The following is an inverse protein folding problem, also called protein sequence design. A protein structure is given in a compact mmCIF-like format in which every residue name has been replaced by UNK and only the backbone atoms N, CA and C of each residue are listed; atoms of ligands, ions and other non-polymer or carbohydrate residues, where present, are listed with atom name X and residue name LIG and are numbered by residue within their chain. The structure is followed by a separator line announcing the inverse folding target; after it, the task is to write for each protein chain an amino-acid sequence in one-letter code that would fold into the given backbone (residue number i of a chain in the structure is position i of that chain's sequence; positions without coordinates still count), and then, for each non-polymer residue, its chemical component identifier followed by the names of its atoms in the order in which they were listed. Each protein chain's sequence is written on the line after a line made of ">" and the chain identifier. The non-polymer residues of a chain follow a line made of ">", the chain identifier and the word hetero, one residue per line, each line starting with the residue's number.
data_IF_826886904056
#
_entry.id   IF_826886904056
#
_cell.length_a   1.000
_cell.length_b   1.000
_cell.length_c   1.000
_cell.angle_alpha   90.00
_cell.angle_beta   90.00
_cell.angle_gamma   90.00
#
_symmetry.space_group_name_H-M   'P 1'
#
loop_
_entity.id
_entity.type
_entity.pdbx_description
1 polymer ?
#
# COMPACT_ATOMS: atom_id res chain seq x y z
N UNK A 1 -15.85 -0.75 10.07
CA UNK A 1 -16.04 0.16 9.61
C UNK A 1 -17.10 -0.51 8.28
N UNK A 2 -18.30 0.36 7.89
CA UNK A 2 -18.50 -0.24 6.58
C UNK A 2 -17.48 -0.24 5.47
N UNK A 3 -17.30 -1.12 4.07
CA UNK A 3 -16.78 -1.01 3.10
C UNK A 3 -17.12 -0.21 2.49
N UNK A 4 -16.60 1.10 1.57
CA UNK A 4 -17.00 1.76 0.22
C UNK A 4 -17.39 1.05 -0.55
N UNK A 5 -18.62 1.72 -1.49
CA UNK A 5 -18.96 0.74 -3.00
C UNK A 5 -17.80 1.01 -3.59
N UNK A 6 -17.88 0.01 -4.69
CA UNK A 6 -17.27 -0.66 -5.38
C UNK A 6 -16.87 0.15 -6.81
N UNK A 7 -15.69 0.34 -7.25
CA UNK A 7 -15.40 0.95 -8.77
C UNK A 7 -14.66 0.23 -9.37
N UNK A 8 -13.50 -0.74 -9.41
CA UNK A 8 -13.08 -1.35 -9.66
C UNK A 8 -12.16 -2.68 -9.23
N UNK A 9 -11.41 -2.79 -9.86
CA UNK A 9 -10.32 -4.17 -9.08
C UNK A 9 -8.85 -4.46 -10.15
N UNK A 10 -8.10 -4.06 -9.16
CA UNK A 10 -7.10 -4.15 -9.19
C UNK A 10 -6.15 -5.60 -9.56
N UNK A 11 -4.75 -6.12 -9.75
CA UNK A 11 -4.12 -7.59 -9.07
C UNK A 11 -4.10 -7.90 -10.68
N UNK A 12 -5.12 -8.03 -11.32
CA UNK A 12 -5.42 -9.02 -12.46
C UNK A 12 -4.08 -8.46 -13.44
N UNK A 13 -4.17 -9.65 -14.48
CA UNK A 13 -3.40 -9.17 -15.66
C UNK A 13 -4.33 -8.29 -16.68
N UNK A 14 -3.58 -6.90 -17.34
CA UNK A 14 -4.75 -6.38 -17.92
C UNK A 14 -5.55 -5.23 -17.20
N UNK A 15 -5.15 -5.22 -15.68
CA UNK A 15 -6.00 -3.97 -14.96
C UNK A 15 -4.88 -3.26 -14.98
N UNK A 16 -5.43 -1.67 -14.67
CA UNK A 16 -4.60 -0.66 -14.33
C UNK A 16 -3.38 -0.96 -13.91
N UNK A 17 -3.42 -1.96 -12.68
CA UNK A 17 -2.30 -2.13 -11.84
C UNK A 17 -2.17 -3.70 -11.87
N UNK A 18 -0.96 -4.26 -12.63
CA UNK A 18 -0.87 -5.46 -11.87
C UNK A 18 -0.02 -6.13 -10.75
N UNK A 19 -0.60 -6.57 -10.02
CA UNK A 19 -0.05 -6.64 -8.91
C UNK A 19 0.19 -8.49 -8.66
N UNK A 20 1.34 -8.35 -7.45
CA UNK A 20 1.15 -10.04 -6.84
C UNK A 20 -0.22 -10.15 -5.75
N UNK A 21 -1.33 -9.61 -5.78
CA UNK A 21 -2.26 -9.57 -5.13
C UNK A 21 -3.66 -8.86 -5.77
N UNK A 22 -4.81 -9.07 -5.64
CA UNK A 22 -5.71 -8.12 -6.36
C UNK A 22 -6.61 -8.04 -5.29
N UNK A 23 -7.30 -6.70 -5.92
CA UNK A 23 -8.58 -6.02 -4.40
C UNK A 23 -9.57 -5.19 -5.14
N UNK A 24 -10.30 -4.93 -4.45
CA UNK A 24 -11.21 -3.80 -5.03
C UNK A 24 -10.68 -2.56 -4.59
N UNK A 25 -11.27 -1.53 -5.44
CA UNK A 25 -11.14 -0.05 -5.10
C UNK A 25 -12.28 0.77 -5.45
N UNK A 26 -12.35 1.38 -4.27
CA UNK A 26 -13.64 2.20 -3.88
C UNK A 26 -13.95 3.13 -5.68
N UNK A 27 -15.42 3.46 -5.35
CA UNK A 27 -16.09 4.37 -6.58
C UNK A 27 -15.49 5.31 -6.78
N UNK A 28 -15.04 5.59 -8.01
CA UNK A 28 -14.60 7.00 -8.05
C UNK A 28 -12.98 7.24 -7.87
N UNK A 29 -11.99 6.22 -7.76
CA UNK A 29 -10.56 6.20 -7.31
C UNK A 29 -10.14 5.69 -8.29
N UNK A 30 -8.76 6.54 -8.35
CA UNK A 30 -8.28 5.96 -9.73
C UNK A 30 -6.82 5.14 -9.58
N UNK A 31 -6.81 4.34 -10.02
CA UNK A 31 -5.95 3.39 -9.62
C UNK A 31 -4.53 3.55 -11.09
N UNK A 32 -3.02 3.87 -10.85
CA UNK A 32 -2.52 3.78 -11.92
C UNK A 32 -1.14 3.38 -11.58
N UNK A 33 -0.56 2.59 -12.51
CA UNK A 33 0.61 2.13 -12.19
C UNK A 33 1.68 2.90 -12.73
N UNK A 34 2.79 3.28 -11.43
CA UNK A 34 3.66 3.85 -11.10
C UNK A 34 4.71 3.25 -11.80
N UNK A 35 5.67 3.94 -12.69
CA UNK A 35 7.03 3.90 -13.59
C UNK A 35 7.78 4.54 -13.39
N UNK A 36 8.75 3.90 -12.93
CA UNK A 36 10.22 4.82 -13.32
C UNK A 36 10.26 5.98 -14.24
N UNK A 37 10.72 7.10 -13.91
CA UNK A 37 10.85 8.30 -14.74
C UNK A 37 12.57 7.86 -15.78
N UNK A 38 12.45 7.74 -16.83
CA UNK A 38 13.20 7.42 -18.26
C UNK A 38 14.17 8.58 -18.48
N UNK A 39 13.51 9.58 -17.79
CA UNK A 39 14.45 10.65 -18.32
C UNK A 39 15.70 10.67 -17.31
N UNK A 40 16.66 10.98 -18.01
CA UNK A 40 18.31 11.24 -16.83
C UNK A 40 18.40 11.76 -16.16
N UNK A 41 17.94 13.45 -16.62
CA UNK A 41 17.88 14.61 -16.16
C UNK A 41 17.38 14.49 -14.55
N UNK A 42 15.87 13.83 -14.64
CA UNK A 42 14.87 13.91 -13.20
C UNK A 42 15.20 11.87 -13.09
N UNK A 43 16.26 11.25 -12.99
CA UNK A 43 16.33 10.07 -12.82
C UNK A 43 16.64 9.94 -10.77
N UNK A 44 17.14 10.68 -10.39
CA UNK A 44 17.01 11.10 -8.96
C UNK A 44 15.35 10.84 -8.46
N UNK A 45 14.24 11.63 -9.52
CA UNK A 45 12.90 11.59 -8.84
C UNK A 45 12.85 9.89 -8.66
N UNK A 46 13.35 8.59 -9.17
CA UNK A 46 12.64 7.43 -8.75
C UNK A 46 13.66 6.99 -7.48
N UNK A 47 14.22 7.93 -6.89
CA UNK A 47 14.35 7.51 -5.08
C UNK A 47 12.92 7.83 -4.36
N UNK A 48 12.08 8.62 -4.87
CA UNK A 48 10.90 8.61 -4.22
C UNK A 48 10.01 7.42 -4.84
N UNK A 49 10.48 6.73 -5.50
CA UNK A 49 9.47 4.95 -5.32
C UNK A 49 9.88 4.42 -4.79
N UNK A 50 11.07 4.65 -3.36
CA UNK A 50 11.70 3.49 -3.06
C UNK A 50 11.29 3.77 -1.60
N UNK A 51 11.12 2.68 -0.55
CA UNK A 51 11.05 3.04 0.71
C UNK A 51 11.58 1.35 1.67
N UNK A 52 12.58 1.90 1.30
CA UNK A 52 13.41 0.97 2.38
C UNK A 52 13.46 -0.41 0.86
N UNK A 53 13.57 -1.79 0.99
CA UNK A 53 13.42 -2.65 -0.11
C UNK A 53 12.19 -3.04 -0.89
N UNK A 54 11.50 -1.55 -0.61
CA UNK A 54 10.49 -1.79 -1.35
C UNK A 54 10.06 -0.66 -2.78
N UNK A 55 9.35 -1.07 -3.69
CA UNK A 55 9.26 -0.23 -5.03
C UNK A 55 7.89 0.44 -4.68
N UNK A 56 7.32 1.27 -5.27
CA UNK A 56 6.11 1.65 -5.75
C UNK A 56 5.78 1.03 -6.87
N UNK A 57 4.56 0.42 -6.52
CA UNK A 57 3.56 0.00 -7.95
C UNK A 57 3.35 0.13 -8.36
N UNK A 58 2.13 0.72 -7.12
CA UNK A 58 0.53 1.58 -8.12
C UNK A 58 0.40 2.47 -7.12
N UNK A 59 -0.68 3.46 -7.04
CA UNK A 59 -0.87 4.77 -6.84
C UNK A 59 -2.53 4.81 -7.13
N UNK A 60 -3.31 4.36 -6.38
CA UNK A 60 -4.97 4.86 -6.26
C UNK A 60 -5.17 6.20 -5.76
N UNK A 61 -5.56 7.16 -6.38
CA UNK A 61 -5.41 8.52 -6.39
C UNK A 61 -7.46 8.70 -5.66
N UNK A 62 -7.32 9.33 -4.39
CA UNK A 62 -8.74 9.52 -3.89
C UNK A 62 -9.57 10.96 -4.25
N UNK A 63 -8.65 11.35 -4.85
CA UNK A 63 -8.99 12.70 -5.58
C UNK A 63 -9.77 13.06 -6.04
N UNK A 64 -10.11 12.17 -7.21
CA UNK A 64 -12.00 12.42 -7.91
C UNK A 64 -12.94 11.97 -7.36
N UNK A 65 -12.88 11.21 -6.35
CA UNK A 65 -13.57 11.05 -5.04
C UNK A 65 -13.96 11.79 -4.20
N UNK A 66 -13.09 13.50 -4.07
CA UNK A 66 -13.61 14.23 -3.32
C UNK A 66 -12.53 13.76 -2.33
N UNK A 67 -11.59 13.70 -1.87
CA UNK A 67 -10.69 12.83 -0.75
C UNK A 67 -8.83 13.44 -1.27
N UNK A 68 -8.09 13.94 -0.19
CA UNK A 68 -6.88 13.97 -0.38
C UNK A 68 -6.40 13.07 0.26
N UNK A 69 -5.55 12.52 -0.68
CA UNK A 69 -4.85 11.12 -0.20
C UNK A 69 -4.71 9.61 -0.89
N UNK A 70 -4.13 8.81 -1.38
CA UNK A 70 -4.11 8.21 -1.80
C UNK A 70 -4.32 6.52 -1.18
N UNK A 71 -4.18 5.60 -1.59
CA UNK A 71 -4.13 4.20 -1.12
C UNK A 71 -2.54 3.88 -2.36
N UNK A 72 -1.91 3.07 -1.77
CA UNK A 72 -0.43 2.86 -2.38
C UNK A 72 -0.12 1.79 -2.40
N UNK A 73 0.63 1.15 -3.26
CA UNK A 73 0.95 -0.70 -3.26
C UNK A 73 2.26 -0.36 -3.29
N UNK A 74 2.66 -1.35 -2.44
CA UNK A 74 4.69 -1.07 -2.56
C UNK A 74 4.96 -2.95 -2.67
N UNK A 75 5.91 -3.38 -3.32
CA UNK A 75 6.43 -4.49 -3.70
C UNK A 75 8.04 -4.77 -2.97
N UNK A 76 8.44 -5.43 -2.20
CA UNK A 76 9.38 -6.02 -1.93
C UNK A 76 9.58 -6.92 -2.78
N UNK A 77 11.23 -7.10 -3.44
CA UNK A 77 11.60 -8.49 -3.76
C UNK A 77 12.16 -7.89 -4.98
N UNK A 78 12.57 -6.61 -5.78
CA UNK A 78 12.43 -6.07 -7.31
C UNK A 78 13.96 -6.04 -7.18
N UNK A 79 15.39 -6.77 -6.63
CA UNK A 79 16.51 -6.51 -6.98
C UNK A 79 16.87 -8.00 -8.32
N UNK A 80 17.97 -7.69 -9.27
CA UNK A 80 18.25 -8.95 -9.87
C UNK A 80 18.71 -10.39 -9.02
N UNK A 81 17.46 -11.01 -8.74
CA UNK A 81 17.72 -11.94 -7.82
C UNK A 81 16.21 -12.54 -7.18
N UNK A 82 15.67 -12.67 -8.39
CA UNK A 82 13.84 -13.14 -8.20
C UNK A 82 14.71 -14.78 -7.76
N UNK A 83 15.25 -14.87 -6.72
CA UNK A 83 15.28 -16.48 -6.28
C UNK A 83 15.49 -16.83 -4.88
N UNK A 84 14.17 -16.96 -4.35
CA UNK A 84 14.64 -18.15 -3.28
C UNK A 84 13.04 -17.76 -2.79
N UNK A 85 11.69 -18.72 -2.54
CA UNK A 85 10.75 -18.62 -2.07
C UNK A 85 10.82 -18.81 -0.55
N UNK A 86 10.66 -17.58 -0.07
CA UNK A 86 10.46 -17.47 1.29
C UNK A 86 10.69 -15.37 1.54
N UNK A 87 9.24 -15.22 1.50
CA UNK A 87 9.05 -13.87 1.43
C UNK A 87 8.90 -13.75 2.83
N UNK A 88 9.24 -12.59 3.78
CA UNK A 88 9.32 -11.72 4.97
C UNK A 88 8.20 -12.30 5.53
N UNK A 89 7.84 -12.45 7.16
CA UNK A 89 6.42 -12.90 7.34
C UNK A 89 5.70 -11.35 7.39
N UNK A 90 4.50 -11.29 7.16
CA UNK A 90 3.86 -10.32 7.00
C UNK A 90 4.54 -9.00 7.96
N UNK A 91 4.50 -9.44 8.97
CA UNK A 91 5.05 -8.61 10.20
C UNK A 91 6.72 -7.75 10.33
N UNK A 92 7.33 -8.67 9.34
CA UNK A 92 9.10 -8.51 9.97
C UNK A 92 9.05 -7.19 8.51
N UNK A 93 7.91 -7.50 7.01
CA UNK A 93 8.03 -6.70 5.97
C UNK A 93 7.41 -5.42 6.33
N UNK A 94 6.50 -5.42 7.33
CA UNK A 94 6.13 -4.10 7.60
C UNK A 94 6.74 -3.33 8.56
N UNK A 95 7.63 -3.83 8.94
CA UNK A 95 8.60 -3.06 10.45
C UNK A 95 9.32 -2.79 9.55
N UNK A 96 10.47 -3.21 8.41
CA UNK A 96 10.96 -2.87 7.37
C UNK A 96 10.50 -1.54 7.06
N UNK A 97 9.49 -1.87 5.97
CA UNK A 97 8.80 -0.60 5.57
C UNK A 97 8.41 0.87 6.02
N UNK A 98 8.27 0.82 7.63
CA UNK A 98 7.94 1.61 8.68
C UNK A 98 9.17 2.21 9.19
N UNK A 99 10.34 1.46 9.19
CA UNK A 99 11.91 1.89 9.56
C UNK A 99 12.39 2.57 8.49
N UNK A 100 11.53 2.52 7.22
CA UNK A 100 12.60 2.96 5.82
C UNK A 100 12.24 4.42 5.65
N UNK A 101 11.03 5.14 6.34
CA UNK A 101 10.84 6.22 6.25
C UNK A 101 11.94 7.09 7.13
N UNK A 102 12.49 8.40 6.53
CA UNK A 102 13.26 9.20 7.46
C UNK A 102 12.76 9.79 8.05
N UNK A 103 11.31 9.48 7.99
CA UNK A 103 10.58 10.51 9.72
C UNK A 103 10.17 8.94 10.49
N UNK A 104 11.06 8.24 10.97
CA UNK A 104 10.60 8.08 12.19
C UNK A 104 9.70 7.87 12.76
N UNK A 105 8.35 6.79 13.06
CA UNK A 105 7.12 6.96 13.73
C UNK A 105 7.42 7.38 14.94
N UNK A 106 6.58 8.52 14.86
CA UNK A 106 6.50 8.48 16.88
C UNK A 106 5.33 7.68 17.43
N UNK A 107 4.64 6.80 16.85
CA UNK A 107 4.19 5.46 17.74
C UNK A 107 3.94 4.51 15.93
N UNK A 108 3.94 3.35 16.68
CA UNK A 108 3.54 2.33 15.68
C UNK A 108 2.26 1.03 16.70
N UNK A 109 1.40 0.63 16.22
CA UNK A 109 0.74 -0.08 16.80
C UNK A 109 0.59 -1.09 15.60
N UNK A 110 1.04 -2.26 15.85
CA UNK A 110 0.71 -3.86 14.93
C UNK A 110 -0.18 -5.03 15.42
N UNK A 111 -0.94 -5.24 14.22
CA UNK A 111 -1.44 -6.53 14.75
C UNK A 111 -1.57 -7.42 13.37
N UNK A 112 -1.77 -8.40 13.88
CA UNK A 112 -1.94 -9.73 13.21
C UNK A 112 -3.16 -10.22 12.74
N UNK A 113 -3.56 -10.10 11.50
CA UNK A 113 -4.81 -9.90 10.88
C UNK A 113 -5.21 -11.15 9.83
N UNK A 114 -6.28 -11.29 9.34
CA UNK A 114 -7.01 -12.28 8.38
C UNK A 114 -7.86 -11.08 7.63
N UNK A 115 -7.57 -11.44 6.38
CA UNK A 115 -8.15 -10.23 4.91
C UNK A 115 -8.65 -11.65 4.12
N UNK A 116 -9.45 -10.37 3.33
CA UNK A 116 -10.00 -11.73 2.28
C UNK A 116 -11.77 -11.76 2.63
N UNK A 117 -12.33 -12.06 1.59
CA UNK A 117 -13.67 -12.49 1.47
C UNK A 117 -14.19 -13.41 3.13
N UNK A 118 -13.31 -14.75 2.93
CA UNK A 118 -13.04 -15.41 3.60
C UNK A 118 -12.35 -15.14 4.59
N UNK A 119 -11.43 -14.42 5.00
CA UNK A 119 -10.23 -14.62 5.91
C UNK A 119 -9.14 -15.33 5.20
N UNK A 120 -9.49 -15.60 4.62
CA UNK A 120 -7.93 -16.94 3.94
C UNK A 120 -6.29 -16.28 3.96
N UNK A 121 -6.56 -15.01 3.94
CA UNK A 121 -5.35 -14.37 3.57
C UNK A 121 -4.50 -14.00 5.07
N UNK A 122 -3.59 -14.36 5.82
CA UNK A 122 -2.63 -13.92 6.61
C UNK A 122 -2.21 -12.42 6.25
N UNK A 123 -2.12 -11.28 7.39
CA UNK A 123 -1.31 -10.20 7.03
C UNK A 123 -1.11 -9.74 8.43
N UNK A 124 0.11 -8.59 8.66
CA UNK A 124 -0.04 -7.49 9.73
C UNK A 124 -0.61 -6.35 9.30
N UNK A 125 -1.45 -5.85 9.68
CA UNK A 125 -1.72 -3.97 9.98
C UNK A 125 -1.37 -3.62 11.12
N UNK A 126 -0.37 -2.34 10.55
CA UNK A 126 0.11 -1.28 11.41
C UNK A 126 -1.09 0.19 11.40
N UNK A 127 -0.55 0.91 12.50
CA UNK A 127 -1.58 2.45 12.57
C UNK A 127 -0.14 3.30 12.95
N UNK A 128 0.33 4.29 12.59
CA UNK A 128 1.26 4.83 13.00
C UNK A 128 1.23 6.31 12.94
N UNK A 129 2.09 6.61 13.43
CA UNK A 129 1.66 8.64 13.42
C UNK A 129 3.01 9.27 12.81
N UNK A 130 3.15 9.94 11.72
CA UNK A 130 4.31 10.39 10.81
C UNK A 130 3.92 11.62 10.91
N UNK A 131 4.93 12.90 11.18
CA UNK A 131 5.08 14.45 10.69
C UNK A 131 4.42 14.67 9.04
N UNK A 132 3.48 15.07 8.78
CA UNK A 132 3.18 15.42 7.00
C UNK A 132 4.43 16.68 6.98
N UNK A 133 5.39 16.74 5.99
CA UNK A 133 6.09 17.56 5.39
C UNK A 133 5.72 18.60 4.54
N UNK A 134 4.56 18.25 4.39
CA UNK A 134 3.52 19.63 3.78
C UNK A 134 3.34 20.62 4.75
N UNK A 135 2.43 20.11 5.77
CA UNK A 135 2.02 20.80 6.87
C UNK A 135 2.58 20.66 8.06
N UNK A 136 3.17 20.71 8.43
CA UNK A 136 4.32 19.93 10.11
C UNK A 136 3.36 19.14 11.06
N UNK A 137 2.29 19.02 10.63
CA UNK A 137 1.47 18.10 11.30
C UNK A 137 1.27 16.75 11.13
N UNK A 138 1.12 16.11 12.62
CA UNK A 138 0.84 14.89 13.25
C UNK A 138 0.07 14.42 12.37
N UNK A 139 -0.11 13.52 11.70
CA UNK A 139 -1.31 12.23 10.71
C UNK A 139 -1.07 11.16 11.06
N UNK A 140 -2.29 9.81 11.42
CA UNK A 140 -2.19 8.63 10.96
C UNK A 140 -2.04 8.06 9.69
N UNK A 141 -1.17 7.33 9.60
CA UNK A 141 -0.76 6.49 8.41
C UNK A 141 -1.47 5.01 8.55
N UNK A 142 -1.82 4.45 7.99
CA UNK A 142 -2.38 2.86 8.24
C UNK A 142 -1.60 2.00 7.39
N UNK A 143 -0.83 1.00 7.39
CA UNK A 143 -0.75 0.03 6.34
C UNK A 143 -0.57 -1.67 6.91
N UNK A 144 -0.55 -2.21 5.54
CA UNK A 144 -1.11 -3.72 5.68
C UNK A 144 -0.11 -4.33 4.77
N UNK A 145 0.45 -5.64 5.62
CA UNK A 145 1.75 -5.96 4.47
C UNK A 145 0.75 -7.39 4.71
N UNK A 146 1.64 -8.40 3.21
CA UNK A 146 1.09 -9.86 2.88
C UNK A 146 2.05 -10.34 2.49
N UNK A 147 2.19 -11.90 2.72
CA UNK A 147 3.33 -12.04 1.96
C UNK A 147 2.96 -12.99 0.82
N UNK A 148 3.61 -12.77 -0.43
CA UNK A 148 3.16 -13.46 -1.87
C UNK A 148 4.33 -14.45 -2.26
N UNK A 149 4.23 -15.19 -2.81
CA UNK A 149 5.20 -16.08 -3.90
C UNK A 149 6.29 -15.08 -4.52
N UNK A 150 5.83 -13.98 -4.49
CA UNK A 150 6.42 -13.02 -5.87
C UNK A 150 7.06 -11.80 -4.49
N UNK A 151 7.00 -11.95 -3.39
CA UNK A 151 7.80 -11.09 -2.52
C UNK A 151 6.39 -10.69 -1.49
N UNK A 152 6.99 -10.06 -0.69
CA UNK A 152 5.89 -8.87 0.43
C UNK A 152 5.19 -8.02 -0.50
N UNK A 153 3.86 -7.89 -0.49
CA UNK A 153 2.95 -6.70 -0.50
C UNK A 153 2.46 -5.71 0.02
N UNK A 154 3.25 -4.34 0.43
CA UNK A 154 2.45 -3.31 1.59
C UNK A 154 1.54 -2.74 0.96
N UNK A 155 0.11 -2.81 1.44
CA UNK A 155 -0.67 -1.62 0.58
C UNK A 155 -0.64 -1.01 1.90
N UNK A 156 -1.00 0.85 1.52
CA UNK A 156 -0.60 2.16 3.00
C UNK A 156 -1.62 2.92 2.37
N UNK A 157 -2.55 3.23 3.41
CA UNK A 157 -3.20 4.62 3.44
C UNK A 157 -2.81 5.35 4.13
N UNK A 158 -2.11 6.99 3.13
CA UNK A 158 -1.91 8.13 3.72
C UNK A 158 -3.13 9.52 3.26
N UNK A 159 -3.66 10.09 4.25
CA UNK A 159 -4.30 11.28 4.10
C UNK A 159 -4.12 12.28 4.13
N UNK A 160 -4.18 13.56 4.03
CA UNK A 160 -3.40 14.50 4.19
C UNK A 160 -3.04 15.20 5.47
N UNK A 161 -4.06 14.88 6.07
CA UNK A 161 -4.31 14.81 7.85
C UNK A 161 -5.55 13.89 8.55
N UNK A 162 -5.50 13.80 9.81
CA UNK A 162 -6.33 12.74 10.77
C UNK A 162 -7.64 12.84 10.05
N UNK A 163 -8.33 13.74 9.58
CA UNK A 163 -9.78 14.22 9.22
C UNK A 163 -9.76 13.16 7.74
N UNK A 164 -9.01 13.67 6.97
CA UNK A 164 -8.70 12.85 5.60
C UNK A 164 -8.53 11.44 5.47
N UNK A 165 -7.53 10.83 6.38
CA UNK A 165 -7.60 9.24 6.69
C UNK A 165 -8.59 8.79 7.11
N UNK A 166 -9.13 9.57 8.37
CA UNK A 166 -10.70 9.03 8.93
C UNK A 166 -11.67 8.49 7.90
N UNK A 167 -11.50 9.41 7.23
CA UNK A 167 -13.03 9.62 5.69
C UNK A 167 -12.57 8.49 4.97
N UNK A 168 -11.27 7.91 4.42
CA UNK A 168 -11.26 7.27 3.54
C UNK A 168 -11.01 5.69 3.97
N UNK A 169 -11.22 5.62 5.38
CA UNK A 169 -11.25 4.45 6.07
C UNK A 169 -11.93 3.19 5.08
N UNK A 170 -13.27 4.16 4.91
CA UNK A 170 -14.28 3.15 3.99
C UNK A 170 -13.66 1.99 2.48
N UNK A 171 -13.01 2.83 2.04
CA UNK A 171 -12.03 2.56 1.20
C UNK A 171 -10.78 1.36 1.36
N UNK A 172 -10.35 1.54 2.28
CA UNK A 172 -9.28 0.87 2.63
C UNK A 172 -10.16 -0.35 3.29
N UNK A 173 -10.90 -0.15 3.71
CA UNK A 173 -11.64 -1.70 4.28
C UNK A 173 -11.86 -2.40 3.14
N UNK A 174 -12.93 -2.03 2.34
CA UNK A 174 -13.06 -2.25 0.45
C UNK A 174 -11.57 -3.32 0.23
N UNK A 175 -10.42 -2.45 0.04
CA UNK A 175 -9.58 -3.13 -0.42
C UNK A 175 -9.06 -4.36 0.66
N UNK A 176 -8.89 -4.18 1.90
CA UNK A 176 -8.64 -5.53 2.86
C UNK A 176 -9.96 -6.34 2.78
N UNK A 177 -11.29 -6.58 2.37
CA UNK A 177 -12.40 -7.62 2.62
C UNK A 177 -11.92 -8.18 1.26
N UNK A 178 -12.12 -7.06 0.49
CA UNK A 178 -11.70 -7.76 -1.33
C UNK A 178 -10.20 -8.57 -1.59
N UNK A 179 -9.24 -8.23 -0.63
CA UNK A 179 -8.17 -8.75 -1.01
C UNK A 179 -7.77 -10.47 -1.36
N UNK A 180 -7.44 -10.44 -2.25
CA UNK A 180 -6.70 -12.22 -2.77
C UNK A 180 -5.49 -12.24 -3.04
N UNK A 181 -4.67 -13.15 -2.14
CA UNK A 181 -3.38 -13.81 -2.99
C UNK A 181 -3.49 -14.11 -4.47
N UNK A 182 -2.95 -13.19 -5.26
CA UNK A 182 -2.76 -13.38 -7.03
C UNK A 182 -2.09 -14.94 -6.96
N UNK A 183 -2.80 -16.08 -7.37
CA UNK A 183 -2.29 -17.01 -7.67
C UNK A 183 -1.37 -16.65 -8.83
N UNK A 184 -0.60 -17.62 -8.57
CA UNK A 184 0.09 -17.42 -9.82
C UNK A 184 0.35 -18.04 -11.13
#
# INVERSE_FOLDING_TARGET
>A
MAPAAKGGTVGAAGSACPLPVAFDVAAEWQPKKVEPVGDPDLAELNELLKQGPFTMACEIDAKPAGRIGFLRVWTGGGGAGAGQGGGAAPRAALESFVTADDDAPSSAVYRDVRVGADGAVSATEVTYVVTSALLGERKPVRALAVATPRGPVVLELGGMDGEEHTAMLPAWELAKRSLTAAGG
#
